data_IF_270716753689
#
_entry.id   IF_270716753689
#
_cell.length_a   1.000
_cell.length_b   1.000
_cell.length_c   1.000
_cell.angle_alpha   90.00
_cell.angle_beta   90.00
_cell.angle_gamma   90.00
#
_symmetry.space_group_name_H-M   'P 1'
#
loop_
_entity.id
_entity.type
_entity.pdbx_description
1 polymer ?
#
# COMPACT_ATOMS: atom_id res chain seq x y z
N UNK A 1 -59.73 -0.07 -55.23
CA UNK A 1 -58.91 -0.85 -54.36
C UNK A 1 -57.55 -0.10 -54.28
N UNK A 2 -57.18 0.64 -53.26
CA UNK A 2 -56.43 1.74 -52.72
C UNK A 2 -54.72 0.72 -52.89
N UNK A 3 -54.23 0.69 -53.67
CA UNK A 3 -52.91 0.09 -53.34
C UNK A 3 -51.95 1.29 -52.48
N UNK A 4 -51.54 1.30 -51.07
CA UNK A 4 -50.41 1.68 -50.35
C UNK A 4 -49.11 0.96 -50.55
N UNK A 5 -48.49 1.75 -51.26
CA UNK A 5 -47.01 1.47 -51.22
C UNK A 5 -46.55 1.67 -49.81
N UNK A 6 -45.60 0.74 -49.07
CA UNK A 6 -44.94 1.40 -47.72
C UNK A 6 -43.60 1.26 -48.13
N UNK A 7 -43.14 2.06 -48.07
CA UNK A 7 -41.63 2.61 -48.00
C UNK A 7 -40.75 2.20 -46.88
N UNK A 8 -40.11 1.23 -46.54
CA UNK A 8 -39.51 1.04 -45.76
C UNK A 8 -37.71 1.81 -45.52
N UNK A 9 -37.84 2.90 -44.79
CA UNK A 9 -36.54 3.45 -44.75
C UNK A 9 -35.67 3.03 -43.88
N UNK A 10 -34.36 2.38 -44.54
CA UNK A 10 -33.14 1.77 -44.54
C UNK A 10 -32.09 3.17 -43.93
N UNK A 11 -32.51 3.22 -42.47
CA UNK A 11 -30.95 3.79 -41.93
C UNK A 11 -29.60 3.39 -42.09
N UNK A 12 -28.97 4.01 -43.02
CA UNK A 12 -27.69 3.73 -42.30
C UNK A 12 -26.89 4.44 -41.26
N UNK A 13 -26.95 4.28 -40.51
CA UNK A 13 -26.04 4.39 -39.12
C UNK A 13 -24.29 4.22 -39.86
N UNK A 14 -23.76 5.43 -40.01
CA UNK A 14 -22.50 5.57 -40.31
C UNK A 14 -21.60 5.48 -38.52
N UNK A 15 -21.44 4.72 -38.21
CA UNK A 15 -20.24 3.96 -37.20
C UNK A 15 -19.19 4.79 -37.36
N UNK A 16 -18.68 6.20 -37.06
CA UNK A 16 -17.87 6.58 -36.96
C UNK A 16 -16.79 6.42 -35.90
N UNK A 17 -16.20 5.36 -35.96
CA UNK A 17 -14.92 4.91 -35.26
C UNK A 17 -13.99 5.90 -34.67
N UNK A 18 -14.09 6.35 -34.59
CA UNK A 18 -13.47 7.67 -33.59
C UNK A 18 -12.44 7.04 -32.88
N UNK A 19 -10.86 7.06 -32.89
CA UNK A 19 -10.07 6.43 -32.52
C UNK A 19 -10.08 7.41 -31.17
N UNK A 20 -10.64 6.39 -30.09
CA UNK A 20 -10.89 7.20 -28.92
C UNK A 20 -8.84 6.69 -27.93
N UNK A 21 -8.20 7.95 -27.80
CA UNK A 21 -7.40 7.50 -27.04
C UNK A 21 -7.74 6.99 -25.68
N UNK A 22 -7.13 6.35 -25.08
CA UNK A 22 -7.13 6.05 -23.63
C UNK A 22 -6.78 6.75 -22.97
N UNK A 23 -7.06 7.21 -21.98
CA UNK A 23 -6.65 8.27 -20.98
C UNK A 23 -6.13 7.63 -19.99
N UNK A 24 -4.81 7.98 -19.60
CA UNK A 24 -3.97 7.63 -18.46
C UNK A 24 -4.75 7.89 -17.45
N UNK A 25 -5.09 6.75 -16.06
CA UNK A 25 -5.73 6.76 -14.85
C UNK A 25 -5.25 8.09 -14.33
N UNK A 26 -6.09 9.10 -14.14
CA UNK A 26 -5.58 10.52 -13.35
C UNK A 26 -6.21 10.92 -11.60
N UNK A 27 -5.15 10.84 -10.68
CA UNK A 27 -5.74 10.97 -9.50
C UNK A 27 -5.91 12.41 -9.24
N UNK A 28 -7.06 13.36 -8.86
CA UNK A 28 -7.25 14.92 -8.55
C UNK A 28 -6.79 14.58 -6.82
N UNK A 29 -7.32 13.55 -6.24
CA UNK A 29 -7.73 13.74 -4.84
C UNK A 29 -7.76 12.41 -3.99
N UNK A 30 -7.56 12.56 -2.57
CA UNK A 30 -7.68 11.00 -1.60
C UNK A 30 -8.21 11.77 -0.39
N UNK A 31 -8.96 10.99 -0.09
CA UNK A 31 -9.41 10.93 1.73
C UNK A 31 -10.06 10.14 2.35
N UNK A 32 -9.41 10.10 3.70
CA UNK A 32 -8.26 10.68 4.40
C UNK A 32 -6.95 10.86 3.56
N UNK A 33 -6.22 11.85 4.23
CA UNK A 33 -4.93 11.57 3.62
C UNK A 33 -3.79 10.94 4.92
N UNK A 34 -4.10 10.60 5.66
CA UNK A 34 -3.65 9.58 6.16
C UNK A 34 -4.88 9.00 7.50
N UNK A 35 -4.20 7.97 8.12
CA UNK A 35 -4.77 6.70 8.52
C UNK A 35 -4.08 5.55 9.18
N UNK A 36 -4.58 4.37 9.55
CA UNK A 36 -3.87 2.81 10.25
C UNK A 36 -4.46 2.33 9.28
N UNK A 37 -3.46 0.92 8.73
CA UNK A 37 -4.33 0.11 7.90
C UNK A 37 -5.48 -0.45 8.58
N UNK A 38 -6.13 -0.71 6.83
CA UNK A 38 -7.66 -0.86 7.28
C UNK A 38 -8.56 0.03 7.09
N UNK A 39 -8.27 1.37 6.89
CA UNK A 39 -8.91 3.00 7.00
C UNK A 39 -9.34 2.71 5.11
N UNK A 40 -10.50 2.71 5.16
CA UNK A 40 -11.12 3.37 4.07
C UNK A 40 -10.81 4.62 3.37
N UNK A 41 -10.05 4.89 2.25
CA UNK A 41 -9.67 5.92 1.45
C UNK A 41 -10.43 6.07 0.05
N UNK A 42 -11.30 6.94 -0.09
CA UNK A 42 -11.97 7.38 -0.90
C UNK A 42 -10.66 8.36 -2.28
N UNK A 43 -10.82 8.14 -3.13
CA UNK A 43 -9.63 8.39 -4.38
C UNK A 43 -10.47 8.84 -5.36
N UNK A 44 -10.51 10.22 -5.64
CA UNK A 44 -11.25 11.16 -6.69
C UNK A 44 -10.32 11.21 -7.93
N UNK A 45 -10.77 11.09 -9.17
CA UNK A 45 -9.87 11.21 -10.33
C UNK A 45 -10.77 10.97 -11.76
N UNK A 46 -9.96 10.30 -12.36
CA UNK A 46 -10.74 10.13 -13.71
C UNK A 46 -10.01 8.91 -14.28
N UNK A 47 -10.13 8.15 -15.75
CA UNK A 47 -9.65 7.58 -16.47
C UNK A 47 -9.63 6.45 -15.24
N UNK A 48 -10.26 5.76 -14.28
CA UNK A 48 -10.58 4.33 -13.64
C UNK A 48 -11.90 3.15 -14.39
N UNK A 49 -11.60 2.12 -14.26
CA UNK A 49 -12.83 1.75 -14.64
C UNK A 49 -13.49 1.63 -14.03
N UNK A 50 -14.77 1.03 -14.65
CA UNK A 50 -16.60 1.08 -13.64
C UNK A 50 -15.70 -0.42 -13.07
N UNK A 51 -15.11 -1.44 -13.44
CA UNK A 51 -15.20 -2.70 -12.61
C UNK A 51 -13.78 -2.85 -11.79
N UNK A 52 -13.70 -3.14 -10.80
CA UNK A 52 -13.22 -3.04 -9.52
C UNK A 52 -11.48 -3.98 -10.11
N UNK A 53 -12.11 -4.97 -10.64
CA UNK A 53 -10.41 -6.09 -10.83
C UNK A 53 -9.78 -5.54 -12.13
N UNK A 54 -10.49 -4.24 -12.95
CA UNK A 54 -9.76 -3.92 -14.35
C UNK A 54 -9.12 -2.58 -13.38
N UNK A 55 -9.05 -1.96 -12.16
CA UNK A 55 -8.40 -1.01 -11.46
C UNK A 55 -6.92 -1.92 -10.82
N UNK A 56 -6.04 -1.45 -10.49
CA UNK A 56 -5.36 -1.76 -9.15
C UNK A 56 -4.74 -0.39 -8.54
N UNK A 57 -4.78 -0.37 -7.59
CA UNK A 57 -4.18 0.59 -6.53
C UNK A 57 -3.05 0.06 -5.74
N UNK A 58 -2.55 0.82 -5.60
CA UNK A 58 -1.00 0.87 -4.48
C UNK A 58 -0.58 1.80 -3.51
N UNK A 59 -0.60 1.85 -2.37
CA UNK A 59 0.22 2.21 -1.18
C UNK A 59 1.88 1.82 -1.15
N UNK A 60 2.55 2.50 -2.11
CA UNK A 60 3.85 2.09 -2.05
C UNK A 60 3.98 0.65 -3.00
N UNK A 61 4.87 -0.45 -2.18
CA UNK A 61 5.23 -1.51 -2.85
C UNK A 61 3.29 -2.17 -2.34
N UNK A 62 2.41 -1.93 -1.86
CA UNK A 62 1.25 -2.93 -1.41
C UNK A 62 0.21 -2.84 -2.14
N UNK A 63 -0.37 -3.44 -2.88
CA UNK A 63 -1.77 -3.57 -3.74
C UNK A 63 -2.53 -3.59 -2.46
N UNK A 64 -3.36 -2.40 -2.45
CA UNK A 64 -4.85 -2.03 -2.06
C UNK A 64 -5.92 -3.10 -2.41
N UNK A 65 -7.05 -3.22 -1.74
CA UNK A 65 -8.10 -4.26 -1.89
C UNK A 65 -9.25 -2.87 -2.59
N UNK A 66 -10.17 -3.15 -3.47
CA UNK A 66 -10.90 -2.02 -4.41
C UNK A 66 -12.40 -2.39 -3.77
N UNK A 67 -13.13 -1.40 -2.89
CA UNK A 67 -14.31 -2.06 -3.05
C UNK A 67 -15.43 -1.83 -3.61
N UNK A 68 -15.13 -0.08 -4.15
CA UNK A 68 -15.75 0.12 -5.05
C UNK A 68 -15.29 0.98 -6.45
N UNK A 69 -15.78 1.08 -7.62
CA UNK A 69 -15.05 1.56 -8.72
C UNK A 69 -16.19 2.10 -9.68
N UNK A 70 -15.67 3.43 -10.06
CA UNK A 70 -16.57 4.11 -11.56
C UNK A 70 -15.41 5.00 -12.26
N UNK A 71 -16.08 5.66 -13.19
CA UNK A 71 -15.05 6.26 -13.79
C UNK A 71 -14.29 7.39 -13.20
N UNK A 72 -14.68 8.00 -12.29
CA UNK A 72 -14.23 9.03 -11.30
C UNK A 72 -13.99 8.88 -9.85
N UNK A 73 -14.06 7.83 -8.87
CA UNK A 73 -14.17 7.61 -7.88
C UNK A 73 -13.72 6.08 -7.84
N UNK A 74 -12.74 6.04 -6.89
CA UNK A 74 -12.47 4.65 -6.49
C UNK A 74 -12.63 4.52 -4.90
N UNK A 75 -13.03 3.63 -3.89
CA UNK A 75 -12.72 3.13 -2.87
C UNK A 75 -12.23 2.06 -2.54
N UNK A 76 -11.10 2.42 -1.82
CA UNK A 76 -10.20 1.62 -1.27
C UNK A 76 -9.83 1.18 0.05
N UNK A 77 -8.82 0.36 0.49
CA UNK A 77 -8.80 -0.12 1.73
C UNK A 77 -7.59 -0.13 1.94
N UNK A 78 -6.99 0.42 2.97
CA UNK A 78 -5.34 0.87 3.16
C UNK A 78 -4.55 -0.68 3.26
N UNK A 79 -3.75 -1.44 3.00
CA UNK A 79 -3.15 -2.07 3.33
C UNK A 79 -2.03 -2.54 4.17
N UNK A 80 -1.62 -3.65 4.53
CA UNK A 80 -0.89 -4.01 5.72
C UNK A 80 1.05 -3.67 4.64
N UNK A 81 1.95 -2.70 5.48
CA UNK A 81 3.33 -2.87 4.74
C UNK A 81 3.09 -1.46 3.52
N UNK A 82 1.47 -0.47 3.94
CA UNK A 82 1.53 0.77 3.34
C UNK A 82 2.36 1.85 3.72
N UNK A 83 3.50 2.33 2.82
CA UNK A 83 4.14 3.39 2.90
C UNK A 83 3.93 4.83 2.89
N UNK A 84 4.77 5.43 3.03
CA UNK A 84 5.11 7.26 2.96
C UNK A 84 5.43 7.26 1.61
N UNK A 85 4.12 7.08 0.78
CA UNK A 85 4.47 7.14 -1.02
C UNK A 85 2.95 7.74 -1.55
N UNK A 86 3.07 8.57 -2.78
CA UNK A 86 1.89 8.76 -3.40
C UNK A 86 1.22 7.50 -3.84
N UNK A 87 -0.35 7.84 -3.85
CA UNK A 87 -0.93 6.37 -4.86
C UNK A 87 -0.53 6.33 -5.92
N UNK A 88 -0.69 5.66 -6.38
CA UNK A 88 -0.58 4.68 -7.58
C UNK A 88 -1.59 3.83 -8.46
N UNK A 89 -2.15 4.10 -9.41
CA UNK A 89 -3.78 3.57 -10.15
C UNK A 89 -2.80 3.07 -11.72
N UNK A 90 -3.65 2.12 -11.70
CA UNK A 90 -3.28 1.43 -12.78
C UNK A 90 -4.75 0.89 -13.66
N UNK A 91 -4.98 1.40 -15.05
CA UNK A 91 -6.29 0.31 -15.64
C UNK A 91 -5.80 -0.29 -16.36
N UNK A 92 -5.97 -1.59 -15.90
CA UNK A 92 -5.62 -3.00 -16.50
C UNK A 92 -6.45 -2.74 -17.99
N UNK A 93 -7.35 -2.46 -18.66
CA UNK A 93 -7.66 -2.26 -19.83
C UNK A 93 -7.51 -1.04 -20.46
N UNK A 94 -6.69 -0.14 -20.45
CA UNK A 94 -5.71 0.93 -20.78
C UNK A 94 -4.50 0.43 -20.74
N UNK A 95 -3.76 0.17 -19.81
CA UNK A 95 -2.58 -0.38 -19.52
C UNK A 95 -2.15 0.59 -19.23
N UNK A 96 -2.65 1.90 -18.90
CA UNK A 96 -2.13 3.44 -18.24
C UNK A 96 -2.17 3.47 -16.94
N UNK A 97 -1.19 4.25 -16.72
CA UNK A 97 -1.27 4.42 -15.20
C UNK A 97 -1.46 6.02 -14.51
N UNK A 98 -1.49 5.83 -13.05
CA UNK A 98 -1.33 7.27 -12.91
C UNK A 98 -1.29 7.59 -11.14
N UNK A 99 -0.22 8.77 -10.95
CA UNK A 99 -0.26 8.76 -9.27
C UNK A 99 -0.16 10.09 -9.06
N UNK A 100 -0.49 10.13 -7.86
CA UNK A 100 -1.30 11.38 -7.19
C UNK A 100 -0.03 11.83 -7.01
N UNK A 101 -0.42 13.46 -6.73
CA UNK A 101 0.45 14.92 -6.27
C UNK A 101 0.61 14.81 -4.50
N UNK A 102 -0.07 13.90 -3.94
CA UNK A 102 0.32 13.99 -2.26
C UNK A 102 0.49 12.39 -2.29
N UNK A 103 1.59 12.20 -1.05
CA UNK A 103 1.73 11.05 -0.49
C UNK A 103 0.50 10.30 0.84
N UNK A 104 0.47 9.12 0.77
CA UNK A 104 -0.89 8.42 1.67
C UNK A 104 0.02 8.59 3.03
N UNK A 105 -0.40 8.74 4.38
CA UNK A 105 0.56 9.23 5.37
C UNK A 105 -0.11 7.95 6.37
N UNK A 106 0.33 6.70 6.01
CA UNK A 106 -0.10 5.85 7.20
C UNK A 106 0.24 6.01 8.38
N UNK A 107 -0.91 5.72 9.60
CA UNK A 107 -0.13 6.10 10.87
C UNK A 107 0.15 4.79 11.37
N UNK A 108 0.78 4.67 12.66
CA UNK A 108 0.69 3.40 13.24
C UNK A 108 0.36 3.91 14.53
N UNK A 109 -0.76 3.62 15.51
CA UNK A 109 -1.27 3.18 16.37
C UNK A 109 -0.15 2.55 17.26
N UNK A 110 0.97 2.70 17.33
CA UNK A 110 1.15 1.78 18.64
C UNK A 110 0.66 2.16 20.23
N UNK A 111 -0.38 0.74 20.35
CA UNK A 111 -0.84 1.15 21.80
C UNK A 111 0.47 1.67 23.11
N UNK A 112 0.48 2.71 23.94
CA UNK A 112 1.54 2.79 24.99
C UNK A 112 1.89 1.32 25.47
N UNK A 113 1.01 0.12 25.57
CA UNK A 113 1.76 -1.27 25.65
C UNK A 113 1.84 -2.02 24.67
N UNK A 114 2.25 -1.09 23.34
CA UNK A 114 2.50 -2.45 22.33
C UNK A 114 3.70 -1.91 21.70
N UNK A 115 4.44 -1.47 23.07
CA UNK A 115 6.28 -1.45 22.97
C UNK A 115 6.48 -2.26 24.66
N UNK A 116 6.83 -3.28 24.47
CA UNK A 116 7.12 -3.29 25.95
C UNK A 116 8.13 -1.96 26.78
N UNK A 117 8.22 -1.84 28.03
CA UNK A 117 8.57 -1.27 28.26
C UNK A 117 10.28 -1.60 28.48
N UNK A 118 11.26 0.01 27.97
CA UNK A 118 12.46 0.10 27.60
C UNK A 118 13.47 -0.62 29.34
N UNK A 119 13.87 -2.20 28.52
CA UNK A 119 14.68 -2.53 29.25
C UNK A 119 16.20 -2.31 28.70
N UNK A 120 16.83 -2.50 30.43
CA UNK A 120 18.42 -1.96 29.71
C UNK A 120 19.11 -3.25 30.57
N UNK A 121 19.75 -3.89 29.20
CA UNK A 121 20.91 -4.29 29.51
C UNK A 121 21.87 -4.16 29.89
N UNK A 122 22.65 -3.98 31.03
CA UNK A 122 23.62 -3.62 31.58
C UNK A 122 24.59 -4.33 31.61
N UNK A 123 25.72 -4.82 31.39
CA UNK A 123 26.79 -5.33 31.32
C UNK A 123 27.39 -4.86 32.89
N UNK A 124 27.92 -6.15 33.43
CA UNK A 124 28.41 -5.73 34.69
C UNK A 124 29.55 -4.82 34.96
N UNK A 125 30.10 -4.57 33.88
CA UNK A 125 31.45 -3.30 33.58
C UNK A 125 31.02 -2.81 32.47
N UNK A 126 31.44 -1.20 31.98
CA UNK A 126 31.50 -1.02 30.08
C UNK A 126 31.63 -2.25 29.30
N UNK A 127 31.38 -2.41 28.33
CA UNK A 127 31.38 -2.88 27.20
C UNK A 127 32.52 -2.31 26.44
N UNK A 128 33.55 -3.02 26.03
CA UNK A 128 34.18 -2.44 25.20
C UNK A 128 34.10 -2.24 23.57
N UNK A 129 32.93 -3.45 23.10
CA UNK A 129 32.72 -3.20 22.08
C UNK A 129 31.29 -4.23 22.10
N UNK A 130 30.18 -3.59 21.06
CA UNK A 130 29.00 -4.02 21.25
C UNK A 130 28.44 -4.33 19.46
N UNK A 131 28.14 -5.72 19.18
CA UNK A 131 27.64 -5.96 17.80
C UNK A 131 26.10 -6.48 17.86
N UNK A 132 25.77 -6.29 16.50
CA UNK A 132 24.33 -6.52 16.52
C UNK A 132 24.05 -7.34 15.15
N UNK A 133 24.02 -8.89 15.31
CA UNK A 133 23.86 -10.04 14.60
C UNK A 133 23.21 -10.97 15.05
N UNK A 134 22.51 -11.65 13.93
CA UNK A 134 21.83 -13.15 13.80
C UNK A 134 22.80 -13.84 14.23
N UNK A 135 23.31 -14.31 15.71
CA UNK A 135 24.18 -15.14 15.77
C UNK A 135 23.83 -16.59 15.72
N UNK A 136 22.40 -16.90 16.12
CA UNK A 136 22.14 -18.18 15.62
C UNK A 136 21.18 -18.42 14.56
N UNK A 137 21.11 -17.52 13.86
CA UNK A 137 20.89 -17.94 12.25
C UNK A 137 18.84 -18.00 12.05
N UNK A 138 18.39 -17.58 13.10
CA UNK A 138 16.78 -17.24 13.07
C UNK A 138 16.42 -16.27 12.61
N UNK A 139 17.16 -15.42 11.74
CA UNK A 139 16.69 -14.15 10.95
C UNK A 139 16.22 -13.35 12.11
N UNK A 140 16.52 -13.03 12.95
CA UNK A 140 15.88 -11.78 14.35
C UNK A 140 17.56 -11.82 14.74
N UNK A 141 18.06 -10.14 14.31
CA UNK A 141 19.09 -9.93 15.59
C UNK A 141 19.05 -9.87 16.68
N UNK A 142 20.48 -10.57 17.67
CA UNK A 142 21.19 -10.47 18.81
C UNK A 142 21.80 -9.40 18.93
N UNK A 143 22.03 -9.32 20.58
CA UNK A 143 23.24 -8.40 20.81
C UNK A 143 24.67 -9.27 21.43
N UNK A 144 25.60 -8.84 21.22
CA UNK A 144 27.16 -9.45 21.25
C UNK A 144 27.73 -8.22 21.82
N UNK A 145 28.27 -8.15 23.31
CA UNK A 145 28.81 -6.96 24.19
C UNK A 145 30.22 -8.12 24.52
N UNK A 146 31.52 -7.43 24.52
CA UNK A 146 32.65 -7.87 24.89
C UNK A 146 32.82 -7.29 26.52
N UNK A 147 33.45 -7.74 27.33
CA UNK A 147 34.00 -7.25 28.29
C UNK A 147 35.12 -7.99 28.40
N UNK A 148 36.25 -6.74 28.23
CA UNK A 148 37.49 -7.10 28.11
C UNK A 148 38.56 -6.98 29.96
N UNK A 149 37.95 -6.02 30.65
CA UNK A 149 37.91 -6.44 31.98
C UNK A 149 37.50 -7.68 32.97
N UNK A 150 36.48 -8.49 32.42
CA UNK A 150 35.98 -9.34 33.24
C UNK A 150 36.47 -10.27 32.10
N UNK A 151 36.75 -10.60 31.52
CA UNK A 151 37.37 -10.87 29.92
C UNK A 151 36.03 -12.24 29.68
N UNK A 152 35.14 -11.87 29.61
CA UNK A 152 34.01 -12.35 29.38
C UNK A 152 33.54 -12.11 28.12
N UNK A 153 32.57 -12.72 27.29
CA UNK A 153 31.33 -12.24 26.35
C UNK A 153 29.91 -12.58 27.19
N UNK A 154 29.23 -11.19 26.78
CA UNK A 154 27.66 -11.39 27.01
C UNK A 154 27.13 -11.45 25.30
N UNK A 155 25.80 -12.46 25.25
CA UNK A 155 25.25 -12.78 24.27
C UNK A 155 23.83 -12.52 24.99
N UNK A 156 23.14 -11.24 23.93
CA UNK A 156 21.65 -11.07 24.74
C UNK A 156 20.83 -11.46 23.34
N UNK A 157 20.15 -12.76 23.29
CA UNK A 157 19.67 -13.30 22.26
C UNK A 157 18.22 -12.77 21.99
N UNK A 158 17.83 -12.22 21.22
CA UNK A 158 16.42 -11.88 20.92
C UNK A 158 15.29 -12.54 20.49
N UNK A 159 14.76 -13.10 21.09
CA UNK A 159 13.64 -14.53 21.34
C UNK A 159 12.51 -14.53 21.03
N UNK A 160 11.88 -12.68 20.80
CA UNK A 160 11.01 -12.09 20.48
C UNK A 160 10.02 -12.79 19.36
N UNK A 161 8.99 -13.23 19.80
CA UNK A 161 7.99 -13.31 18.25
C UNK A 161 7.39 -12.04 17.98
N UNK A 162 6.89 -12.27 16.76
CA UNK A 162 6.08 -11.45 15.93
C UNK A 162 5.01 -10.31 16.98
N UNK A 163 5.21 -9.00 17.37
CA UNK A 163 4.49 -8.53 18.56
C UNK A 163 5.00 -8.48 20.14
N UNK A 164 5.93 -9.24 20.51
CA UNK A 164 6.84 -9.26 21.75
C UNK A 164 8.10 -8.70 21.60
N UNK A 165 8.48 -8.03 22.90
CA UNK A 165 9.95 -8.15 23.10
C UNK A 165 10.19 -8.42 23.95
N UNK A 166 11.16 -10.06 24.04
CA UNK A 166 11.44 -10.44 24.90
C UNK A 166 12.69 -10.91 25.18
#
# INVERSE_FOLDING_TARGET
MKSTISFISLALITAVAGNIYAQAPKIVSFSPVSGPVGTQVTIKGSGFSTTADSNVVYFGATRAAIKTANTSQLVVTVPEGATYKPLFVINKITKLSGTSSLAFNTSFSVPADGVAPKVRFLPDTAALDVQIIDIDGDGKTDILATNANLRTLMVLRNKSEKGTID
#
